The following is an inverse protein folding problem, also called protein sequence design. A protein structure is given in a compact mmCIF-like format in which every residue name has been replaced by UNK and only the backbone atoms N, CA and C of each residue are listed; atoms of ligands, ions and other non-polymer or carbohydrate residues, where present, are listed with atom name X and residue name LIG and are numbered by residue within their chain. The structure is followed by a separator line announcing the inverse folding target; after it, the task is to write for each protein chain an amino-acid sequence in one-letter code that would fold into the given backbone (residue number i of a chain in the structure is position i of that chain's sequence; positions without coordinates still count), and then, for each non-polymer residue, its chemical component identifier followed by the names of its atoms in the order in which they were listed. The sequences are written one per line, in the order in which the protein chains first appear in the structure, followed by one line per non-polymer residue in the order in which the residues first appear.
data_IF_818180011781
#
_entry.id   IF_818180011781
#
_cell.length_a   1.000
_cell.length_b   1.000
_cell.length_c   1.000
_cell.angle_alpha   90.00
_cell.angle_beta   90.00
_cell.angle_gamma   90.00
#
_symmetry.space_group_name_H-M   'P 1'
#
loop_
_entity.id
_entity.type
_entity.pdbx_description
1 polymer ?
#
# COMPACT_ATOMS: atom_id res chain seq x y z
N UNK A 1 10.84 -15.44 12.04
CA UNK A 1 10.16 -14.62 10.56
C UNK A 1 9.07 -14.65 10.64
N UNK A 2 8.28 -13.24 10.92
CA UNK A 2 7.00 -13.24 11.22
C UNK A 2 6.87 -12.40 10.33
N UNK A 3 5.59 -12.96 9.96
CA UNK A 3 4.79 -12.35 8.09
C UNK A 3 3.33 -12.00 8.40
N UNK A 4 2.91 -10.73 7.68
CA UNK A 4 1.47 -10.16 7.07
C UNK A 4 1.20 -10.26 6.00
N UNK A 5 -0.33 -10.36 5.80
CA UNK A 5 -0.87 -9.98 4.70
C UNK A 5 -1.53 -8.94 5.16
N UNK A 6 -1.59 -7.95 4.69
CA UNK A 6 -2.55 -6.63 4.71
C UNK A 6 -3.85 -5.75 3.74
N UNK A 7 -4.01 -5.11 4.30
CA UNK A 7 -5.24 -4.49 3.41
C UNK A 7 -5.85 -3.41 4.47
N UNK A 8 -6.25 -2.43 3.82
CA UNK A 8 -7.17 -1.05 4.27
C UNK A 8 -8.01 -0.99 4.04
N UNK A 9 -9.55 -0.49 4.44
CA UNK A 9 -10.67 -0.90 4.13
C UNK A 9 -11.19 0.11 5.14
N UNK A 10 -12.68 0.43 4.53
CA UNK A 10 -13.13 1.34 4.86
C UNK A 10 -14.66 0.23 6.37
N UNK A 11 -15.16 0.80 6.60
CA UNK A 11 -16.51 0.34 7.80
C UNK A 11 -17.80 0.40 6.46
N UNK A 12 -18.47 -0.16 6.82
CA UNK A 12 -19.84 -0.32 6.14
C UNK A 12 -20.96 -0.22 6.64
N UNK A 13 -21.70 0.57 6.32
CA UNK A 13 -23.40 0.29 7.00
C UNK A 13 -23.85 -1.11 7.00
N UNK A 14 -24.26 -1.70 5.94
CA UNK A 14 -24.66 -3.17 5.45
C UNK A 14 -23.43 -3.73 5.20
N UNK A 15 -23.90 -4.96 5.95
CA UNK A 15 -22.89 -6.26 6.06
C UNK A 15 -22.48 -7.12 4.82
N UNK A 16 -23.27 -6.73 3.68
CA UNK A 16 -23.07 -6.73 2.17
C UNK A 16 -21.88 -6.05 2.17
N UNK A 17 -21.49 -5.53 2.52
CA UNK A 17 -20.63 -3.90 1.77
C UNK A 17 -19.28 -4.75 1.93
N UNK A 18 -18.97 -5.89 3.10
CA UNK A 18 -17.79 -6.77 2.59
C UNK A 18 -18.09 -8.00 1.76
N UNK A 19 -18.37 -8.17 1.37
CA UNK A 19 -18.56 -8.98 0.26
C UNK A 19 -16.96 -9.37 -0.44
N UNK A 20 -16.56 -8.17 -1.34
CA UNK A 20 -15.33 -7.92 -1.82
C UNK A 20 -13.95 -8.45 -1.11
N UNK A 21 -14.12 -7.56 0.17
CA UNK A 21 -13.38 -8.25 1.09
C UNK A 21 -13.38 -9.89 1.61
N UNK A 22 -14.25 -10.20 1.68
CA UNK A 22 -14.42 -11.89 1.92
C UNK A 22 -13.93 -12.49 0.68
N UNK A 23 -14.05 -12.31 -0.16
CA UNK A 23 -13.83 -12.50 -1.78
C UNK A 23 -12.58 -12.60 -1.80
N UNK A 24 -11.51 -11.49 -1.37
CA UNK A 24 -10.36 -10.99 -1.02
C UNK A 24 -9.63 -12.34 -0.22
N UNK A 25 -10.47 -12.18 1.10
CA UNK A 25 -9.62 -13.15 1.83
C UNK A 25 -9.67 -14.87 1.50
N UNK A 26 -10.73 -15.15 0.93
CA UNK A 26 -10.81 -16.12 0.72
C UNK A 26 -10.10 -16.83 -1.09
N UNK A 27 -10.05 -15.60 -1.89
CA UNK A 27 -8.93 -16.27 -2.96
C UNK A 27 -7.24 -15.73 -2.02
N UNK A 28 -7.45 -15.58 -0.88
CA UNK A 28 -5.79 -15.46 0.14
C UNK A 28 -6.24 -17.21 0.55
N UNK A 29 -6.73 -17.45 1.44
CA UNK A 29 -7.04 -18.66 1.79
C UNK A 29 -6.69 -20.10 0.64
N UNK A 30 -7.09 -19.76 -0.19
CA UNK A 30 -6.78 -20.77 -1.94
C UNK A 30 -5.68 -20.96 -1.84
N UNK A 31 -4.95 -19.59 -1.88
CA UNK A 31 -3.57 -19.44 -2.46
C UNK A 31 -2.63 -19.38 -1.07
N UNK A 32 -2.60 -19.40 0.09
CA UNK A 32 -2.07 -19.15 1.14
C UNK A 32 -1.92 -20.71 1.40
N UNK A 33 -0.36 -21.34 1.66
CA UNK A 33 -0.19 -23.10 2.25
C UNK A 33 0.41 -22.77 3.88
N UNK A 34 1.12 -21.62 4.31
CA UNK A 34 1.40 -21.23 5.24
C UNK A 34 0.72 -20.60 6.42
N UNK A 35 -0.12 -21.55 7.17
CA UNK A 35 -1.19 -20.37 8.39
C UNK A 35 -0.65 -19.59 9.39
N UNK A 36 0.95 -19.97 9.24
CA UNK A 36 1.11 -18.79 10.25
C UNK A 36 1.38 -17.43 10.22
N UNK A 37 0.64 -16.96 8.96
CA UNK A 37 0.82 -15.65 8.09
C UNK A 37 -0.35 -14.83 8.95
N UNK A 38 -0.14 -14.22 9.48
CA UNK A 38 -1.83 -13.00 9.96
C UNK A 38 -1.96 -12.28 8.90
N UNK A 39 -3.37 -12.09 8.81
CA UNK A 39 -4.06 -10.94 7.59
C UNK A 39 -4.37 -10.14 8.93
N UNK A 40 -4.20 -8.93 8.21
CA UNK A 40 -4.24 -7.05 8.83
C UNK A 40 -5.33 -7.02 7.99
N UNK A 41 -6.18 -6.24 8.86
CA UNK A 41 -7.32 -5.58 8.19
C UNK A 41 -7.31 -4.38 8.98
N UNK A 42 -6.29 -3.36 7.91
CA UNK A 42 -6.37 -1.79 8.93
C UNK A 42 -7.80 -1.10 8.36
N UNK A 43 -8.39 -0.57 9.45
CA UNK A 43 -9.79 0.31 9.39
C UNK A 43 -10.15 1.49 10.61
N UNK A 44 -10.84 2.15 9.97
CA UNK A 44 -11.05 3.28 10.57
C UNK A 44 -11.86 3.64 11.84
N UNK A 45 -12.10 2.44 12.52
CA UNK A 45 -12.87 2.28 13.73
C UNK A 45 -13.94 2.12 13.99
N UNK A 46 -14.68 1.99 12.19
CA UNK A 46 -16.05 1.57 11.99
C UNK A 46 -16.53 0.50 11.66
N UNK A 47 -15.61 -0.83 11.64
CA UNK A 47 -15.89 -1.63 11.81
C UNK A 47 -16.60 -2.69 12.99
N UNK A 48 -17.57 -2.38 13.12
CA UNK A 48 -18.23 -3.17 14.48
C UNK A 48 -17.77 -4.60 14.73
N UNK A 49 -17.75 -5.26 16.08
CA UNK A 49 -17.77 -6.73 16.38
C UNK A 49 -18.06 -7.61 15.78
N UNK A 50 -19.74 -7.07 15.15
CA UNK A 50 -20.55 -8.09 14.54
C UNK A 50 -20.01 -8.21 13.18
N UNK A 51 -19.63 -7.14 12.79
CA UNK A 51 -19.09 -7.12 11.10
C UNK A 51 -17.45 -7.49 11.52
N UNK A 52 -17.22 -8.08 11.91
CA UNK A 52 -15.53 -8.39 12.25
C UNK A 52 -16.03 -10.03 12.88
N UNK A 53 -16.87 -10.20 12.82
CA UNK A 53 -17.80 -11.60 13.48
C UNK A 53 -17.98 -12.38 12.00
N UNK A 54 -18.69 -11.62 11.37
CA UNK A 54 -19.03 -12.30 9.79
C UNK A 54 -17.97 -12.41 8.88
N UNK A 55 -16.94 -11.32 8.88
CA UNK A 55 -16.15 -11.39 8.25
C UNK A 55 -15.00 -12.77 8.49
N UNK A 56 -14.84 -13.36 9.87
CA UNK A 56 -14.17 -14.49 10.60
C UNK A 56 -15.46 -15.53 10.26
N UNK A 57 -15.89 -15.70 10.39
CA UNK A 57 -17.31 -16.67 9.59
C UNK A 57 -17.06 -17.34 8.59
N UNK A 58 -16.89 -16.05 7.52
CA UNK A 58 -16.47 -16.61 6.43
C UNK A 58 -15.54 -16.98 5.69
N UNK A 59 -14.23 -16.75 6.54
CA UNK A 59 -13.03 -17.02 5.93
C UNK A 59 -12.11 -17.63 7.16
N UNK A 60 -12.81 -19.03 7.78
CA UNK A 60 -12.42 -19.60 9.03
C UNK A 60 -10.87 -19.82 9.51
N UNK A 61 -10.27 -20.18 7.82
CA UNK A 61 -8.85 -20.43 7.47
C UNK A 61 -7.81 -19.51 7.65
N UNK A 62 -8.14 -18.21 7.96
CA UNK A 62 -7.22 -17.69 8.18
C UNK A 62 -7.54 -16.46 9.88
N UNK A 63 -6.09 -15.95 10.27
CA UNK A 63 -5.87 -15.51 11.27
C UNK A 63 -6.09 -13.89 11.13
N UNK A 64 -7.08 -13.41 11.48
CA UNK A 64 -7.54 -11.80 11.06
C UNK A 64 -7.19 -11.35 12.46
N UNK A 65 -6.72 -9.96 12.26
CA UNK A 65 -6.71 -9.36 13.22
C UNK A 65 -7.41 -8.10 12.46
N UNK A 66 -8.39 -6.96 13.03
CA UNK A 66 -8.77 -5.80 12.71
C UNK A 66 -7.75 -4.72 14.17
N UNK A 67 -7.38 -3.49 13.17
CA UNK A 67 -6.52 -3.07 13.78
C UNK A 67 -7.38 -1.87 13.28
N UNK A 68 -7.90 -0.69 14.25
CA UNK A 68 -7.96 0.57 13.85
C UNK A 68 -7.42 1.81 13.96
N UNK A 69 -6.51 2.08 13.00
CA UNK A 69 -5.77 2.91 12.63
C UNK A 69 -6.04 4.39 12.94
N UNK A 70 -7.74 4.60 13.20
CA UNK A 70 -7.85 6.09 13.73
C UNK A 70 -7.41 6.61 14.96
N UNK A 71 -6.55 6.06 15.43
CA UNK A 71 -6.00 6.23 17.29
C UNK A 71 -4.65 7.68 17.39
N UNK A 72 -4.89 8.51 15.99
CA UNK A 72 -3.96 9.73 16.44
C UNK A 72 -2.81 9.35 15.86
N UNK A 73 -2.48 7.66 15.19
CA UNK A 73 -1.59 7.65 14.02
C UNK A 73 -1.35 7.70 12.68
N UNK A 74 -2.59 7.66 12.40
CA UNK A 74 -2.81 7.66 11.23
C UNK A 74 -4.16 8.37 10.84
N UNK A 75 -4.39 8.86 9.97
CA UNK A 75 -5.97 9.93 9.41
C UNK A 75 -6.13 10.79 10.01
N UNK A 76 -4.85 11.67 10.12
CA UNK A 76 -4.67 13.08 10.58
C UNK A 76 -5.06 14.54 10.68
N UNK A 77 -6.09 14.37 11.79
CA UNK A 77 -7.47 15.55 11.41
C UNK A 77 -6.98 16.79 10.72
N UNK A 78 -6.32 17.35 11.02
CA UNK A 78 -4.95 18.71 10.59
C UNK A 78 -4.90 18.64 9.41
N UNK A 79 -4.57 17.89 8.93
CA UNK A 79 -4.02 17.11 7.42
C UNK A 79 -5.44 17.76 6.06
N UNK A 80 -6.77 17.66 6.90
CA UNK A 80 -7.91 17.96 6.11
C UNK A 80 -8.34 19.10 5.83
N UNK A 81 -7.44 20.09 6.47
CA UNK A 81 -7.56 21.20 6.30
C UNK A 81 -6.91 21.94 5.02
N UNK A 82 -6.05 20.78 4.58
CA UNK A 82 -4.77 21.43 2.97
C UNK A 82 -5.51 21.55 1.91
N UNK A 83 -5.38 22.69 1.30
CA UNK A 83 -6.01 23.10 0.04
C UNK A 83 -5.74 22.31 -0.92
N UNK A 84 -6.61 21.85 -1.60
CA UNK A 84 -6.14 20.79 -2.01
C UNK A 84 -5.86 21.70 -3.81
N UNK A 85 -4.88 21.41 -4.60
CA UNK A 85 -4.15 21.59 -5.92
C UNK A 85 -5.89 21.34 -7.05
N UNK A 86 -6.43 22.45 -7.88
CA UNK A 86 -7.92 22.23 -8.50
C UNK A 86 -7.90 21.10 -9.36
N UNK A 87 -6.62 20.88 -9.89
CA UNK A 87 -6.16 19.90 -10.81
C UNK A 87 -6.43 18.52 -10.46
N UNK A 88 -6.44 18.31 -9.23
CA UNK A 88 -6.72 17.42 -8.23
C UNK A 88 -7.67 16.79 -7.04
N UNK A 89 -8.71 18.07 -7.18
CA UNK A 89 -10.02 18.24 -6.24
C UNK A 89 -10.50 16.96 -6.45
N UNK A 90 -11.18 16.45 -7.53
CA UNK A 90 -11.73 14.79 -8.03
C UNK A 90 -11.25 14.12 -6.56
N UNK A 91 -10.12 14.06 -6.29
CA UNK A 91 -9.67 12.73 -5.62
C UNK A 91 -9.93 13.68 -4.18
N UNK A 92 -10.97 12.98 -3.33
CA UNK A 92 -11.23 13.18 -2.07
C UNK A 92 -10.36 13.13 -1.00
N UNK A 93 -10.50 13.65 0.45
CA UNK A 93 -9.59 13.71 1.76
C UNK A 93 -9.42 12.05 1.54
N UNK A 94 -10.63 10.93 1.65
CA UNK A 94 -10.51 9.72 2.04
C UNK A 94 -8.82 8.61 1.09
N UNK A 95 -9.00 9.23 -0.40
CA UNK A 95 -7.86 8.92 -1.21
C UNK A 95 -6.70 9.20 -0.28
N UNK A 96 -6.84 10.81 -0.21
CA UNK A 96 -5.31 10.75 0.25
C UNK A 96 -4.52 10.53 1.58
N UNK A 97 -5.92 10.22 2.65
CA UNK A 97 -5.29 9.77 3.51
C UNK A 97 -5.07 8.03 3.22
N UNK A 98 -5.60 7.19 2.52
CA UNK A 98 -5.18 6.26 2.15
C UNK A 98 -3.49 6.01 1.66
N UNK A 99 -3.13 6.94 0.44
CA UNK A 99 -1.86 6.88 0.17
C UNK A 99 -1.09 7.65 1.20
N UNK A 100 -1.53 8.97 2.30
CA UNK A 100 -0.67 8.92 3.34
C UNK A 100 -0.51 7.66 4.04
N UNK A 101 -1.58 6.70 4.24
CA UNK A 101 -1.53 5.51 5.02
C UNK A 101 -0.06 4.76 5.01
N UNK A 102 -0.52 4.19 3.41
CA UNK A 102 0.06 2.94 2.95
C UNK A 102 1.52 3.81 2.33
N UNK A 103 2.35 5.31 2.66
CA UNK A 103 3.25 5.54 2.87
C UNK A 103 4.25 5.72 3.93
N UNK A 104 3.56 6.27 4.34
CA UNK A 104 4.22 7.51 6.05
C UNK A 104 3.39 6.50 7.40
N UNK A 105 2.11 6.20 7.22
CA UNK A 105 1.53 5.59 8.93
C UNK A 105 1.51 4.29 8.63
N UNK A 106 1.82 3.39 7.88
CA UNK A 106 1.39 1.70 8.28
C UNK A 106 2.61 1.41 8.91
N UNK A 107 3.42 1.72 9.27
CA UNK A 107 5.17 1.67 9.66
C UNK A 107 4.69 1.53 11.47
N UNK A 108 3.85 2.63 11.90
CA UNK A 108 3.21 2.66 13.48
C UNK A 108 2.47 1.04 13.47
N UNK A 109 2.27 0.32 12.78
CA UNK A 109 1.13 -0.83 12.97
C UNK A 109 1.52 -2.07 12.85
N UNK A 110 3.31 -2.03 11.57
CA UNK A 110 4.03 -3.46 11.14
C UNK A 110 4.99 -3.54 11.84
N UNK A 111 5.22 -2.67 13.44
CA UNK A 111 6.57 -3.41 13.63
C UNK A 111 7.13 -4.68 14.34
N UNK A 112 6.38 -5.26 14.47
CA UNK A 112 6.39 -6.85 14.44
C UNK A 112 6.49 -7.60 13.51
N UNK A 113 6.43 -7.21 12.35
CA UNK A 113 6.59 -7.73 11.09
C UNK A 113 8.11 -7.55 10.74
N UNK A 114 8.64 -9.10 9.86
CA UNK A 114 9.59 -9.10 9.37
C UNK A 114 8.78 -8.87 7.37
N UNK A 115 7.68 -9.37 6.95
CA UNK A 115 7.47 -9.44 6.02
C UNK A 115 6.52 -9.22 5.79
N UNK A 116 5.74 -7.89 4.73
CA UNK A 116 4.09 -7.74 4.02
C UNK A 116 3.70 -7.67 2.86
N UNK A 117 2.74 -8.46 2.40
CA UNK A 117 2.22 -8.11 1.36
C UNK A 117 0.88 -7.72 1.51
N UNK A 118 0.87 -6.81 0.62
CA UNK A 118 -0.57 -5.77 0.49
C UNK A 118 -1.17 -6.36 -0.62
N UNK A 119 -2.34 -6.84 -0.03
CA UNK A 119 -3.56 -7.15 -1.12
C UNK A 119 -4.76 -6.33 -1.05
N UNK A 120 -5.07 -5.35 -2.18
CA UNK A 120 -6.21 -4.38 -1.85
C UNK A 120 -7.23 -5.36 -1.67
N UNK A 121 -8.43 -4.77 -1.42
CA UNK A 121 -10.03 -4.89 -0.77
C UNK A 121 -10.28 -5.76 -2.32
N UNK A 122 -10.24 -5.17 -3.27
CA UNK A 122 -11.13 -5.49 -4.45
C UNK A 122 -9.87 -5.89 -5.98
N UNK A 123 -8.90 -6.95 -5.27
CA UNK A 123 -7.79 -7.61 -5.12
C UNK A 123 -8.18 -8.82 -4.90
N UNK A 124 -8.73 -10.19 -6.20
CA UNK A 124 -8.18 -11.34 -6.21
C UNK A 124 -6.72 -12.30 -6.51
N UNK A 125 -5.91 -12.44 -5.59
CA UNK A 125 -5.13 -13.60 -5.84
C UNK A 125 -4.77 -14.62 -6.33
N UNK A 126 -4.28 -15.34 -7.35
CA UNK A 126 -4.46 -16.64 -8.16
C UNK A 126 -3.16 -17.00 -8.42
N UNK A 127 -2.60 -16.63 -7.20
CA UNK A 127 -1.27 -17.06 -7.55
C UNK A 127 -0.59 -17.53 -6.18
N UNK A 128 0.59 -18.51 -6.34
CA UNK A 128 0.83 -19.14 -4.48
C UNK A 128 1.62 -17.60 -3.78
N UNK A 129 0.83 -17.50 -2.98
CA UNK A 129 1.49 -16.65 -1.81
C UNK A 129 2.92 -17.00 -1.40
N UNK A 130 3.01 -17.58 -0.71
CA UNK A 130 4.48 -18.45 -0.06
C UNK A 130 5.47 -18.00 -1.02
N UNK A 131 5.21 -18.32 -2.15
CA UNK A 131 6.43 -18.12 -3.21
C UNK A 131 7.06 -16.07 -3.31
N UNK A 132 5.93 -15.60 -3.08
CA UNK A 132 5.71 -14.49 -3.03
C UNK A 132 6.96 -13.79 -1.51
N UNK A 133 6.45 -14.18 -0.70
CA UNK A 133 6.79 -14.13 0.34
C UNK A 133 8.48 -14.74 0.58
N UNK A 134 8.54 -15.66 -0.12
CA UNK A 134 9.75 -16.35 0.30
C UNK A 134 11.05 -15.77 -0.68
N UNK A 135 10.64 -15.11 -1.41
CA UNK A 135 11.14 -14.33 -2.88
C UNK A 135 11.76 -13.02 -1.94
N UNK A 136 11.18 -12.56 -0.61
CA UNK A 136 11.34 -10.95 -0.32
C UNK A 136 12.43 -11.61 0.65
N UNK A 137 13.51 -12.67 0.72
CA UNK A 137 14.34 -12.89 1.35
C UNK A 137 15.79 -12.89 0.17
N UNK A 138 15.36 -12.41 -0.79
CA UNK A 138 16.10 -11.82 -2.13
C UNK A 138 16.14 -10.61 -2.32
N UNK A 139 14.87 -10.18 -2.63
CA UNK A 139 14.56 -8.91 -2.87
C UNK A 139 13.69 -7.87 -1.72
N UNK A 140 14.15 -6.57 -1.45
CA UNK A 140 13.13 -5.67 -0.44
C UNK A 140 12.23 -5.40 -1.05
N UNK A 141 11.64 -5.62 -2.39
CA UNK A 141 9.73 -5.45 -3.14
C UNK A 141 9.90 -6.07 -4.06
N UNK A 142 8.46 -6.41 -4.24
CA UNK A 142 8.04 -7.18 -5.27
C UNK A 142 6.68 -6.75 -5.72
N UNK A 143 6.66 -6.89 -7.06
CA UNK A 143 4.72 -6.52 -7.12
C UNK A 143 5.19 -6.79 -8.69
N UNK A 144 3.89 -7.07 -9.25
CA UNK A 144 3.47 -7.49 -10.85
C UNK A 144 3.49 -6.94 -11.81
N UNK A 145 3.72 -5.14 -11.52
CA UNK A 145 3.80 -4.41 -12.80
C UNK A 145 4.70 -3.05 -12.16
N UNK A 146 5.77 -2.68 -12.30
CA UNK A 146 6.11 -0.98 -12.86
C UNK A 146 5.09 -0.18 -13.56
N UNK A 147 4.38 0.82 -13.05
CA UNK A 147 3.84 1.60 -14.21
C UNK A 147 4.17 3.09 -13.98
N UNK A 148 3.79 4.02 -14.52
CA UNK A 148 4.23 5.54 -14.56
C UNK A 148 2.67 5.67 -13.76
N UNK A 149 2.72 6.55 -13.16
CA UNK A 149 1.36 8.29 -12.31
C UNK A 149 1.20 9.07 -13.63
N UNK A 150 0.25 9.75 -13.37
CA UNK A 150 -0.19 10.85 -14.41
C UNK A 150 0.64 12.10 -13.57
N UNK A 151 1.20 12.98 -14.61
CA UNK A 151 2.04 14.27 -14.21
C UNK A 151 1.12 15.47 -13.30
N UNK A 152 0.01 15.35 -13.48
CA UNK A 152 -0.90 16.23 -12.80
C UNK A 152 -1.19 15.82 -11.54
N UNK A 153 -1.09 14.34 -10.57
CA UNK A 153 -0.53 13.83 -9.54
C UNK A 153 0.56 13.86 -8.72
N UNK A 154 1.85 13.96 -9.81
CA UNK A 154 3.15 13.82 -9.51
C UNK A 154 3.53 15.29 -9.28
N UNK A 155 3.16 16.64 -9.32
CA UNK A 155 3.90 17.86 -9.58
C UNK A 155 4.30 17.96 -8.33
N UNK A 156 6.09 18.41 -8.67
CA UNK A 156 7.07 18.51 -7.78
C UNK A 156 8.03 17.31 -7.20
N UNK A 157 7.40 16.32 -7.48
CA UNK A 157 7.78 14.77 -6.74
C UNK A 157 9.14 14.40 -7.05
N UNK A 158 9.73 14.72 -8.65
CA UNK A 158 11.16 14.71 -8.61
C UNK A 158 12.07 15.38 -8.57
N UNK A 159 11.11 16.74 -8.31
CA UNK A 159 12.20 17.48 -7.45
C UNK A 159 12.34 17.39 -6.40
N UNK A 160 11.54 16.96 -5.57
CA UNK A 160 11.97 16.88 -3.97
C UNK A 160 12.52 16.29 -3.69
N UNK A 161 12.64 14.76 -4.27
CA UNK A 161 13.60 13.56 -4.42
C UNK A 161 15.09 14.06 -5.12
N UNK A 162 15.22 14.89 -5.70
CA UNK A 162 16.84 15.24 -6.22
C UNK A 162 17.14 16.25 -5.47
N UNK A 163 15.75 16.98 -4.79
CA UNK A 163 16.86 18.01 -3.70
C UNK A 163 17.23 16.90 -1.90
N UNK A 164 16.26 16.16 -2.22
CA UNK A 164 16.65 15.33 -0.94
C UNK A 164 18.02 14.34 -0.58
N UNK A 165 18.64 14.16 -2.20
CA UNK A 165 19.89 13.09 -2.69
C UNK A 165 20.68 13.94 -2.91
N UNK A 166 20.65 15.44 -3.01
CA UNK A 166 21.37 16.41 -3.22
C UNK A 166 22.36 16.01 -4.63
N UNK A 167 21.83 14.89 -5.68
CA UNK A 167 22.07 14.50 -6.81
C UNK A 167 21.00 15.78 -8.26
N UNK A 168 21.86 16.67 -8.92
CA UNK A 168 21.00 17.56 -9.80
C UNK A 168 21.51 16.66 -10.67
N UNK A 169 22.64 16.27 -11.32
CA UNK A 169 22.91 15.07 -12.61
C UNK A 169 22.16 14.19 -12.87
N UNK A 170 21.07 13.62 -12.38
CA UNK A 170 20.86 12.64 -12.64
C UNK A 170 19.41 12.73 -13.65
N UNK A 171 19.47 12.19 -14.69
CA UNK A 171 18.08 12.83 -16.01
C UNK A 171 17.17 13.51 -15.82
N UNK A 172 17.53 14.71 -15.89
CA UNK A 172 16.54 15.52 -16.06
C UNK A 172 14.92 15.07 -16.85
N UNK A 173 13.64 14.65 -16.45
CA UNK A 173 12.79 14.54 -17.25
C UNK A 173 12.19 13.22 -17.00
N UNK A 174 12.86 12.16 -15.89
CA UNK A 174 12.09 10.89 -15.26
C UNK A 174 10.66 10.85 -14.25
N UNK A 175 9.79 10.46 -15.19
CA UNK A 175 8.46 10.84 -14.93
C UNK A 175 8.42 9.78 -13.66
N UNK A 176 7.72 10.00 -13.01
CA UNK A 176 7.68 9.32 -11.47
C UNK A 176 6.75 7.75 -11.92
N UNK A 177 7.42 6.99 -10.96
CA UNK A 177 6.51 5.63 -11.53
C UNK A 177 6.90 4.76 -10.35
N UNK A 178 6.19 3.59 -10.27
CA UNK A 178 6.42 2.86 -9.26
C UNK A 178 5.55 1.54 -9.73
N UNK A 179 6.04 0.29 -8.31
CA UNK A 179 5.26 -0.78 -8.15
C UNK A 179 3.84 -0.43 -8.26
N UNK A 180 3.12 -1.13 -9.27
CA UNK A 180 1.74 -1.18 -9.41
C UNK A 180 1.21 -1.64 -7.69
N UNK A 181 0.96 -0.66 -6.74
CA UNK A 181 0.84 -0.80 -5.26
C UNK A 181 -0.43 -2.07 -3.98
N UNK A 182 -1.28 -2.29 -5.60
CA UNK A 182 -2.07 -2.61 -5.09
C UNK A 182 -1.84 -4.12 -4.63
N UNK A 183 -1.05 -4.78 -5.44
CA UNK A 183 -0.43 -5.95 -5.23
C UNK A 183 0.72 -6.06 -5.19
N UNK A 184 1.28 -5.90 -3.69
CA UNK A 184 2.93 -5.47 -3.67
C UNK A 184 3.43 -6.31 -2.35
N UNK A 185 4.79 -6.77 -2.11
CA UNK A 185 5.42 -7.42 -0.75
C UNK A 185 6.68 -6.06 -0.66
N UNK A 186 6.81 -6.44 0.69
CA UNK A 186 7.58 -5.38 1.42
C UNK A 186 8.26 -6.42 2.27
N UNK A 187 9.83 -6.50 2.32
CA UNK A 187 10.42 -6.94 3.00
C UNK A 187 10.90 -5.73 4.49
N UNK A 188 10.06 -5.84 5.20
CA UNK A 188 9.88 -4.78 6.31
C UNK A 188 11.09 -4.89 7.33
N UNK A 189 11.93 -5.78 7.40
CA UNK A 189 13.30 -5.88 8.24
C UNK A 189 14.34 -5.76 7.72
N UNK A 190 14.35 -5.96 6.50
CA UNK A 190 15.57 -4.82 5.62
C UNK A 190 15.74 -3.52 5.00
N UNK A 191 14.21 -3.18 4.81
CA UNK A 191 14.04 -1.73 4.63
C UNK A 191 13.71 -0.65 5.77
N UNK A 192 13.39 -1.18 6.92
CA UNK A 192 12.89 -0.18 8.25
C UNK A 192 14.15 0.37 8.63
N UNK A 193 15.12 -0.66 8.39
CA UNK A 193 16.62 0.32 9.32
C UNK A 193 17.17 0.92 8.43
N UNK A 194 16.54 1.56 7.06
CA UNK A 194 17.47 2.36 6.46
C UNK A 194 17.00 4.25 6.85
N UNK A 195 18.11 4.60 7.11
CA UNK A 195 17.90 5.77 7.71
C UNK A 195 17.46 6.81 6.49
N UNK A 196 17.82 6.94 5.49
CA UNK A 196 17.26 7.59 4.19
C UNK A 196 16.00 7.35 3.68
N UNK A 197 15.25 6.17 4.36
CA UNK A 197 13.60 6.07 4.26
C UNK A 197 13.37 6.80 4.99
N UNK A 198 13.78 6.42 6.53
CA UNK A 198 12.77 7.02 7.10
C UNK A 198 13.05 8.80 7.44
N UNK A 199 13.84 9.69 6.75
CA UNK A 199 14.52 10.77 6.71
C UNK A 199 13.34 11.00 5.37
N UNK A 200 13.16 10.59 4.31
CA UNK A 200 12.21 10.69 2.99
C UNK A 200 10.91 10.78 3.77
N UNK A 201 10.52 9.97 3.98
CA UNK A 201 9.03 9.77 4.73
C UNK A 201 9.16 10.92 5.63
N UNK A 202 9.70 11.40 6.58
CA UNK A 202 9.45 12.41 7.35
C UNK A 202 9.27 13.59 6.38
N UNK A 203 10.13 13.96 5.51
CA UNK A 203 9.84 14.92 4.69
C UNK A 203 8.93 15.01 3.43
N UNK A 204 8.30 13.85 3.08
CA UNK A 204 7.12 13.61 2.38
C UNK A 204 6.04 14.12 3.18
N UNK A 205 5.80 13.48 4.35
CA UNK A 205 5.06 13.72 5.74
C UNK A 205 4.97 15.56 5.86
N UNK A 206 6.12 16.06 5.96
CA UNK A 206 6.32 17.83 6.14
C UNK A 206 5.69 18.45 4.80
N UNK A 207 5.74 17.77 3.75
CA UNK A 207 5.79 18.89 2.38
C UNK A 207 3.94 18.81 2.28
N UNK A 208 3.39 18.16 2.92
CA UNK A 208 1.96 17.98 2.45
C UNK A 208 1.57 17.79 1.12
N UNK A 209 2.14 17.57 0.19
CA UNK A 209 1.98 17.25 -0.58
C UNK A 209 1.46 15.79 -1.37
N UNK A 210 1.32 15.19 -0.47
CA UNK A 210 -0.37 13.86 -0.50
C UNK A 210 -0.95 14.74 -0.59
N UNK A 211 -1.44 15.54 0.44
CA UNK A 211 -2.35 16.36 0.29
C UNK A 211 -3.10 17.25 -0.89
N UNK A 212 -2.06 17.90 -1.00
CA UNK A 212 -2.00 19.14 -1.95
C UNK A 212 -2.09 18.74 -3.20
N UNK A 213 -1.70 17.94 -3.67
CA UNK A 213 -1.42 17.40 -4.91
C UNK A 213 -1.52 15.99 -5.42
N UNK A 214 -2.26 15.08 -4.40
CA UNK A 214 -2.81 14.15 -4.34
C UNK A 214 -1.81 13.06 -4.46
N UNK A 215 -0.21 12.91 -4.38
CA UNK A 215 0.76 12.25 -4.80
C UNK A 215 0.58 10.31 -3.84
N UNK A 216 0.63 9.71 -4.82
CA UNK A 216 -0.32 8.65 -4.79
C UNK A 216 1.27 7.92 -4.16
N UNK A 217 0.95 6.71 -3.41
CA UNK A 217 2.01 5.99 -2.63
C UNK A 217 2.75 4.65 -4.20
N UNK A 218 2.07 4.93 -5.09
CA UNK A 218 3.01 3.79 -6.21
C UNK A 218 4.33 5.07 -6.32
N UNK A 219 3.72 6.15 -6.43
CA UNK A 219 5.33 6.83 -7.41
C UNK A 219 6.09 7.15 -6.20
N UNK A 220 5.54 7.38 -5.14
CA UNK A 220 6.63 7.38 -3.45
C UNK A 220 7.28 6.40 -3.25
N UNK A 221 6.62 5.31 -3.61
CA UNK A 221 7.36 3.68 -3.73
C UNK A 221 8.51 3.31 -4.49
N UNK A 222 8.07 4.22 -5.98
CA UNK A 222 8.91 3.84 -7.20
C UNK A 222 10.22 5.12 -6.81
N UNK A 223 10.01 6.55 -6.02
CA UNK A 223 11.27 7.40 -5.93
C UNK A 223 12.30 6.74 -4.71
N UNK A 224 11.65 6.15 -3.75
CA UNK A 224 12.56 5.59 -2.72
C UNK A 224 13.33 4.54 -3.47
N UNK A 225 12.49 3.36 -3.94
CA UNK A 225 13.14 2.48 -4.27
C UNK A 225 14.42 2.98 -5.47
N UNK A 226 14.20 3.75 -6.43
CA UNK A 226 15.01 4.27 -7.49
C UNK A 226 16.39 4.91 -6.38
N UNK A 227 15.78 5.96 -5.76
CA UNK A 227 16.73 6.89 -5.24
C UNK A 227 17.83 6.15 -4.32
N UNK A 228 17.01 5.21 -3.43
CA UNK A 228 17.48 4.92 -1.87
C UNK A 228 17.98 3.69 -1.98
N UNK A 229 17.36 3.20 -2.90
CA UNK A 229 17.36 0.93 -2.46
C UNK A 229 18.06 0.57 -4.23
N UNK A 230 18.15 1.24 -4.87
CA UNK A 230 18.04 0.62 -5.90
C UNK A 230 17.12 -0.39 -6.79
N UNK A 231 17.57 -0.40 -8.49
CA UNK A 231 16.62 -0.93 -9.27
C UNK A 231 16.88 -2.70 -8.86
N UNK A 232 17.69 -2.60 -9.07
CA UNK A 232 18.18 -4.34 -8.29
C UNK A 232 17.54 -4.75 -6.93
N UNK A 233 16.72 -4.20 -5.88
CA UNK A 233 16.54 -4.60 -5.03
C UNK A 233 14.57 -4.77 -4.84
N UNK A 234 14.37 -4.54 -6.35
CA UNK A 234 12.79 -5.01 -6.82
C UNK A 234 13.02 -5.82 -7.37
N UNK A 235 11.98 -7.08 -7.47
CA UNK A 235 11.41 -8.01 -8.41
C UNK A 235 10.15 -7.70 -9.00
N UNK A 236 10.19 -7.33 -10.37
CA UNK A 236 8.75 -7.36 -10.89
C UNK A 236 8.65 -8.03 -11.98
N UNK A 237 7.39 -9.58 -11.10
CA UNK A 237 7.35 -10.50 -11.70
C UNK A 237 5.78 -10.46 -12.09
N UNK A 238 5.59 -10.76 -14.10
CA UNK A 238 4.57 -10.66 -14.35
C UNK A 238 3.77 -11.98 -13.84
N UNK A 239 4.19 -13.02 -13.05
CA UNK A 239 3.05 -14.10 -12.78
C UNK A 239 2.47 -13.68 -11.57
N UNK A 240 2.91 -12.82 -10.70
CA UNK A 240 2.15 -12.39 -9.72
C UNK A 240 0.54 -12.26 -10.53
N UNK A 241 -0.32 -13.34 -10.51
CA UNK A 241 -1.61 -12.89 -11.16
C UNK A 241 -2.54 -12.60 -10.17
N UNK A 242 -3.18 -11.98 -10.84
CA UNK A 242 -5.06 -11.80 -9.45
C UNK A 242 -5.78 -10.68 -10.18
N UNK A 243 -6.89 -10.22 -10.03
CA UNK A 243 -7.89 -10.00 -10.88
C UNK A 243 -8.05 -8.34 -9.69
N UNK A 244 -8.20 -7.15 -10.52
CA UNK A 244 -8.37 -6.22 -9.78
C UNK A 244 -9.97 -5.99 -10.49
N UNK A 245 -10.84 -5.85 -9.31
CA UNK A 245 -12.45 -5.99 -10.15
C UNK A 245 -12.63 -4.40 -10.48
N UNK A 246 -12.45 -3.38 -9.62
CA UNK A 246 -12.44 -1.89 -10.54
C UNK A 246 -11.68 -1.58 -11.48
N UNK A 247 -10.89 -2.45 -12.25
CA UNK A 247 -9.92 -1.83 -13.58
C UNK A 247 -10.26 -3.16 -14.34
N UNK A 248 -10.67 -4.03 -14.09
CA UNK A 248 -10.82 -5.16 -15.03
C UNK A 248 -12.06 -5.33 -15.53
N UNK A 249 -12.93 -5.21 -14.60
CA UNK A 249 -14.74 -4.84 -15.49
C UNK A 249 -14.85 -3.80 -16.07
N UNK A 250 -14.07 -2.82 -15.93
CA UNK A 250 -13.66 -1.64 -17.33
C UNK A 250 -13.79 -1.91 -18.62
N UNK A 251 -13.12 -3.19 -18.96
CA UNK A 251 -12.18 -3.43 -20.00
C UNK A 251 -13.47 -4.44 -21.07
N UNK A 252 -14.39 -4.36 -20.31
CA UNK A 252 -15.63 -5.47 -20.71
C UNK A 252 -16.79 -4.72 -21.37
N UNK A 253 -16.87 -3.33 -21.44
CA UNK A 253 -17.78 -3.11 -21.83
C UNK A 253 -17.63 -1.97 -22.70
#
# INVERSE_FOLDING_TARGET
MRSCIAVLTRGYSDISGYDLLIKRNLAIQMNLCNKSIDILIFHEGNITGEHQSHIIDKTPCLEIHFINVNNGLAFKSHKSEIEFDPGTSLFGIGYRHMCSFWFVDFWNFVGNYDKMLRIDEDCFIGCNIDAIMNELDRYNFICGKWIEDHDFVTIGMNKLSLDFIKEYNIARGRKPSGPYTNVCAINLKSVRSNVMLSEYITMVDKSDNIYKYRWGDLPLWGEVIYYIFGMESILVDANIKYFHESHDMKVNF
#
